data_IF_957306075967
#
_entry.id   IF_957306075967
#
_cell.length_a   1.000
_cell.length_b   1.000
_cell.length_c   1.000
_cell.angle_alpha   90.00
_cell.angle_beta   90.00
_cell.angle_gamma   90.00
#
_symmetry.space_group_name_H-M   'P 1'
#
loop_
_entity.id
_entity.type
_entity.pdbx_description
1 polymer ?
#
# COMPACT_ATOMS: atom_id res chain seq x y z
N UNK A 1 -2.32 15.73 -13.55
CA UNK A 1 -1.64 14.32 -13.07
C UNK A 1 -2.23 13.83 -12.09
N UNK A 2 -2.19 12.57 -12.04
CA UNK A 2 -2.99 11.80 -10.20
C UNK A 2 -2.16 12.01 -9.14
N UNK A 3 -1.93 12.83 -8.32
CA UNK A 3 -1.41 12.67 -7.14
C UNK A 3 -0.85 11.01 -6.59
N UNK A 4 0.27 10.70 -5.87
CA UNK A 4 0.25 9.51 -5.47
C UNK A 4 -0.20 10.01 -3.94
N UNK A 5 -1.18 9.09 -3.31
CA UNK A 5 -2.24 8.63 -2.24
C UNK A 5 -1.04 7.70 -1.38
N UNK A 6 -0.46 8.35 -0.43
CA UNK A 6 0.37 7.35 0.62
C UNK A 6 -0.58 6.56 1.56
N UNK A 7 -0.53 5.80 1.89
CA UNK A 7 -1.07 5.25 3.28
C UNK A 7 -0.80 5.71 4.61
N UNK A 8 -0.14 6.55 4.45
CA UNK A 8 0.05 7.55 6.13
C UNK A 8 -0.30 8.78 5.53
N UNK A 9 -1.00 9.27 4.57
CA UNK A 9 -1.49 10.50 3.94
C UNK A 9 -2.59 10.76 5.40
N UNK A 10 -3.36 11.05 6.28
CA UNK A 10 -4.30 11.65 7.10
C UNK A 10 -5.53 11.31 6.38
N UNK A 11 -5.91 11.69 5.37
CA UNK A 11 -7.20 11.16 4.12
C UNK A 11 -7.01 10.52 3.32
N UNK A 12 -6.13 9.45 3.42
CA UNK A 12 -5.68 8.49 2.39
C UNK A 12 -6.71 7.50 1.69
N UNK A 13 -7.90 7.32 2.77
CA UNK A 13 -8.93 6.14 2.68
C UNK A 13 -9.82 7.17 2.18
N UNK A 14 -9.89 8.49 2.08
CA UNK A 14 -10.82 9.50 1.63
C UNK A 14 -10.50 9.58 0.24
N UNK A 15 -9.43 9.84 -0.53
CA UNK A 15 -8.70 10.06 -0.94
C UNK A 15 -8.74 9.09 -2.46
N UNK A 16 -8.87 7.64 -1.64
CA UNK A 16 -8.58 6.19 -2.35
C UNK A 16 -10.15 6.32 -2.88
N UNK A 17 -11.76 6.51 -1.63
CA UNK A 17 -12.65 6.77 -2.01
C UNK A 17 -13.19 6.77 -3.67
N UNK A 18 -12.83 8.22 -3.20
CA UNK A 18 -12.57 9.59 -4.38
C UNK A 18 -12.61 9.23 -5.76
N UNK A 19 -11.00 8.81 -5.32
CA UNK A 19 -10.45 7.88 -6.92
C UNK A 19 -11.36 6.60 -7.02
N UNK A 20 -11.63 5.83 -6.36
CA UNK A 20 -12.10 4.22 -7.16
C UNK A 20 -14.10 4.86 -7.60
N UNK A 21 -14.58 6.24 -7.32
CA UNK A 21 -15.30 7.08 -7.86
C UNK A 21 -15.66 7.14 -9.47
N UNK A 22 -14.09 7.83 -9.37
CA UNK A 22 -13.97 8.63 -10.57
C UNK A 22 -13.52 7.32 -11.80
N UNK A 23 -12.77 6.25 -10.92
CA UNK A 23 -12.75 4.98 -11.80
C UNK A 23 -13.57 4.77 -12.50
N UNK A 24 -14.93 4.43 -11.37
CA UNK A 24 -16.04 3.61 -11.80
C UNK A 24 -16.77 4.27 -12.80
N UNK A 25 -16.79 5.53 -12.20
CA UNK A 25 -17.75 6.31 -14.13
C UNK A 25 -16.59 6.48 -14.75
N UNK A 26 -15.54 6.34 -14.92
CA UNK A 26 -14.75 6.54 -16.72
C UNK A 26 -14.75 5.70 -17.15
N UNK A 27 -14.89 4.07 -16.05
CA UNK A 27 -15.14 3.01 -16.73
C UNK A 27 -16.31 2.39 -17.34
N UNK A 28 -17.10 3.07 -16.61
CA UNK A 28 -18.63 2.97 -16.84
C UNK A 28 -19.10 3.76 -18.55
N UNK A 29 -18.49 4.66 -18.18
CA UNK A 29 -18.14 5.43 -19.66
C UNK A 29 -17.70 4.98 -21.40
N UNK A 30 -16.37 4.66 -20.79
CA UNK A 30 -15.97 3.85 -21.49
C UNK A 30 -16.57 2.64 -22.15
N UNK A 31 -17.29 1.72 -21.32
CA UNK A 31 -18.29 0.40 -22.26
C UNK A 31 -19.44 1.45 -22.55
N UNK A 32 -20.21 2.30 -22.18
CA UNK A 32 -21.25 2.88 -22.91
C UNK A 32 -21.09 3.28 -24.35
N UNK A 33 -19.84 4.37 -24.26
CA UNK A 33 -19.39 4.97 -25.71
C UNK A 33 -18.62 3.39 -26.79
N UNK A 34 -18.11 2.61 -26.23
CA UNK A 34 -18.01 0.84 -26.55
C UNK A 34 -19.42 0.34 -27.29
N UNK A 35 -20.43 0.34 -26.39
CA UNK A 35 -21.64 -0.02 -26.85
C UNK A 35 -22.13 0.38 -27.89
N UNK A 36 -22.03 1.61 -27.70
CA UNK A 36 -22.76 2.62 -29.09
C UNK A 36 -21.96 2.74 -30.16
N UNK A 37 -20.91 2.15 -30.17
CA UNK A 37 -19.80 2.57 -31.14
C UNK A 37 -20.40 1.13 -32.20
N UNK A 38 -20.68 -0.04 -31.24
CA UNK A 38 -20.92 -1.49 -31.93
C UNK A 38 -22.23 -1.57 -33.03
N UNK A 39 -23.39 -0.72 -31.59
CA UNK A 39 -24.59 -0.34 -32.84
C UNK A 39 -24.22 -0.13 -34.00
N UNK A 40 -23.60 1.44 -33.90
CA UNK A 40 -23.74 2.58 -34.86
C UNK A 40 -22.64 2.92 -35.81
N UNK A 41 -21.42 1.68 -35.74
CA UNK A 41 -20.55 1.55 -36.30
C UNK A 41 -19.36 3.23 -36.26
N UNK A 42 -20.09 4.29 -35.48
CA UNK A 42 -19.17 5.32 -35.38
C UNK A 42 -19.51 5.97 -33.90
N UNK A 43 -18.83 6.90 -33.63
CA UNK A 43 -18.40 7.74 -32.23
C UNK A 43 -19.97 8.97 -32.44
N UNK A 44 -20.19 9.32 -33.64
CA UNK A 44 -20.33 10.41 -33.67
C UNK A 44 -22.11 10.49 -33.37
N UNK A 45 -22.30 11.73 -32.68
CA UNK A 45 -23.62 11.29 -32.03
C UNK A 45 -23.76 10.97 -30.95
N UNK A 46 -22.73 10.17 -30.50
CA UNK A 46 -22.71 10.12 -28.96
C UNK A 46 -22.64 11.33 -27.80
N UNK A 47 -23.87 11.66 -27.11
CA UNK A 47 -23.70 12.18 -26.17
C UNK A 47 -22.89 13.16 -25.52
N UNK A 48 -22.58 14.16 -25.42
CA UNK A 48 -20.57 15.17 -24.74
C UNK A 48 -19.12 14.66 -25.89
N UNK A 49 -19.83 14.26 -27.20
CA UNK A 49 -18.66 14.07 -28.37
C UNK A 49 -19.20 14.95 -29.37
N UNK A 50 -18.19 15.84 -29.66
CA UNK A 50 -18.28 16.93 -30.74
C UNK A 50 -18.36 16.26 -31.84
N UNK A 51 -18.74 16.58 -33.43
CA UNK A 51 -18.38 15.85 -34.71
C UNK A 51 -16.56 15.86 -34.91
N UNK A 52 -16.10 17.15 -34.46
CA UNK A 52 -14.61 17.16 -34.87
C UNK A 52 -13.84 15.96 -33.72
N UNK A 53 -14.64 15.58 -32.60
CA UNK A 53 -13.69 14.50 -31.99
C UNK A 53 -14.45 13.49 -32.64
N UNK A 54 -15.64 13.17 -32.49
CA UNK A 54 -16.05 11.62 -33.22
C UNK A 54 -15.14 11.36 -34.32
N UNK A 55 -15.38 12.24 -35.60
CA UNK A 55 -13.92 12.27 -36.85
C UNK A 55 -12.36 11.48 -36.35
N UNK A 56 -11.88 11.99 -35.11
CA UNK A 56 -10.53 12.04 -35.08
C UNK A 56 -10.28 10.42 -34.19
N UNK A 57 -11.52 10.07 -33.45
CA UNK A 57 -12.01 8.71 -32.84
C UNK A 57 -12.13 7.66 -34.13
N UNK A 58 -12.79 7.99 -34.86
CA UNK A 58 -13.24 6.79 -35.97
C UNK A 58 -12.48 7.03 -36.59
N UNK A 59 -11.39 7.90 -37.59
CA UNK A 59 -10.32 7.98 -37.97
C UNK A 59 -9.35 7.05 -37.07
N UNK A 60 -9.19 7.25 -35.96
CA UNK A 60 -8.02 6.45 -35.69
C UNK A 60 -8.34 4.85 -35.23
N UNK A 61 -9.85 4.80 -34.75
CA UNK A 61 -10.34 3.22 -34.94
C UNK A 61 -10.02 2.43 -36.71
N UNK A 62 -10.27 2.90 -37.84
CA UNK A 62 -10.27 2.50 -39.21
C UNK A 62 -8.89 2.60 -39.69
N UNK A 63 -7.71 3.09 -38.68
CA UNK A 63 -6.31 3.10 -39.21
C UNK A 63 -5.72 2.36 -37.99
N UNK A 64 -6.52 1.57 -36.65
CA UNK A 64 -6.19 0.75 -35.98
C UNK A 64 -6.27 -0.66 -36.69
N UNK A 65 -5.19 -1.81 -35.78
CA UNK A 65 -5.38 -2.93 -35.61
C UNK A 65 -6.49 -3.53 -36.01
N UNK A 66 -6.53 -4.64 -36.28
CA UNK A 66 -8.38 -5.61 -36.52
C UNK A 66 -8.87 -5.57 -35.04
N UNK A 67 -7.84 -6.36 -33.89
CA UNK A 67 -8.20 -6.52 -32.60
C UNK A 67 -8.04 -5.34 -32.04
N UNK A 68 -8.02 -3.82 -32.24
CA UNK A 68 -7.81 -2.87 -31.47
C UNK A 68 -9.22 -2.31 -31.98
N UNK A 69 -9.98 -2.53 -33.26
CA UNK A 69 -11.68 -1.78 -33.74
C UNK A 69 -12.50 -1.31 -32.35
N UNK A 70 -12.09 -0.36 -31.60
CA UNK A 70 -13.12 -0.41 -30.41
C UNK A 70 -12.41 1.33 -30.55
N UNK A 71 -13.67 2.43 -29.52
CA UNK A 71 -12.97 3.56 -29.23
C UNK A 71 -12.08 3.19 -27.87
N UNK A 72 -12.57 1.83 -26.84
CA UNK A 72 -11.21 1.92 -25.89
C UNK A 72 -11.38 0.25 -25.92
N UNK A 73 -10.23 0.07 -26.56
CA UNK A 73 -9.99 -1.78 -26.71
C UNK A 73 -9.90 -2.44 -25.87
N UNK A 74 -9.76 -3.59 -25.93
CA UNK A 74 -9.58 -4.89 -24.70
C UNK A 74 -8.73 -4.62 -23.84
N UNK A 75 -7.27 -4.30 -23.95
CA UNK A 75 -6.27 -3.65 -23.36
C UNK A 75 -6.41 -2.75 -22.40
N UNK A 76 -7.35 -1.44 -22.80
CA UNK A 76 -7.58 -0.64 -22.10
C UNK A 76 -8.58 -0.94 -21.28
N UNK A 77 -9.44 -1.34 -21.16
CA UNK A 77 -10.99 -1.75 -20.90
C UNK A 77 -10.35 -3.16 -19.40
N UNK A 78 -9.62 -3.96 -19.74
CA UNK A 78 -8.66 -5.04 -18.68
C UNK A 78 -7.66 -3.76 -17.54
N UNK A 79 -6.96 -2.97 -18.22
CA UNK A 79 -5.90 -2.41 -17.56
C UNK A 79 -6.97 -0.96 -16.37
N UNK A 80 -8.39 -0.61 -16.84
CA UNK A 80 -8.99 -0.11 -15.77
C UNK A 80 -9.85 -0.91 -15.21
N UNK A 81 -10.12 -1.87 -15.32
CA UNK A 81 -10.63 -3.02 -14.94
C UNK A 81 -9.81 -3.20 -13.77
N UNK A 82 -8.21 -3.16 -13.96
CA UNK A 82 -7.15 -4.02 -12.69
C UNK A 82 -6.83 -2.96 -11.80
N UNK A 83 -7.31 -1.57 -12.22
CA UNK A 83 -6.88 -0.26 -11.35
C UNK A 83 -8.26 -0.40 -10.43
N UNK A 84 -9.35 -0.59 -10.73
CA UNK A 84 -10.17 -0.56 -9.62
C UNK A 84 -10.22 -1.69 -9.20
N UNK A 85 -10.05 -2.67 -9.44
CA UNK A 85 -9.99 -3.87 -8.50
C UNK A 85 -8.58 -3.51 -6.98
N UNK A 86 -7.37 -3.17 -8.08
CA UNK A 86 -6.51 -2.74 -7.26
C UNK A 86 -6.96 -1.87 -5.82
N UNK A 87 -7.46 -0.57 -6.29
CA UNK A 87 -8.23 0.40 -5.61
C UNK A 87 -8.90 -0.29 -4.60
N UNK A 88 -10.29 -1.14 -4.94
CA UNK A 88 -10.99 -1.42 -4.26
C UNK A 88 -9.81 -2.58 -2.67
N UNK A 89 -9.08 -3.29 -3.62
CA UNK A 89 -8.00 -3.99 -2.37
C UNK A 89 -7.37 -3.15 -1.29
N UNK A 90 -7.08 -2.13 -2.17
CA UNK A 90 -5.86 -1.07 -0.51
C UNK A 90 -6.86 -0.67 0.03
N UNK A 91 -8.16 -0.02 -0.32
CA UNK A 91 -8.89 0.78 0.73
C UNK A 91 -9.57 -0.54 1.39
N UNK A 92 -9.92 -1.68 1.03
CA UNK A 92 -10.11 -2.75 2.45
C UNK A 92 -8.83 -2.91 3.05
N UNK A 93 -7.83 -3.13 2.52
CA UNK A 93 -6.57 -3.49 3.50
C UNK A 93 -6.37 -2.21 4.68
N UNK A 94 -6.69 -0.88 4.14
CA UNK A 94 -6.59 0.24 5.02
C UNK A 94 -7.98 0.03 6.34
N UNK A 95 -8.80 -0.10 5.76
CA UNK A 95 -10.08 -0.01 6.57
C UNK A 95 -9.94 -1.43 7.52
N UNK A 96 -9.63 -2.38 7.47
CA UNK A 96 -9.18 -3.48 7.93
C UNK A 96 -8.10 -3.64 9.03
N UNK A 97 -6.78 -2.47 8.64
CA UNK A 97 -5.89 -2.33 9.41
C UNK A 97 -6.52 -1.42 10.78
N UNK A 98 -7.40 -0.14 10.33
CA UNK A 98 -8.04 0.69 10.60
C UNK A 98 -8.64 0.37 12.15
N UNK A 99 -9.53 -1.14 11.64
CA UNK A 99 -10.94 -1.63 12.42
C UNK A 99 -10.05 -2.66 14.14
N UNK A 100 -9.01 -3.10 12.96
CA UNK A 100 -8.13 -4.43 13.91
C UNK A 100 -8.09 -4.15 15.09
N UNK A 101 -7.91 -4.63 16.35
CA UNK A 101 -7.46 -5.09 17.35
C UNK A 101 -6.29 -4.44 17.27
N UNK A 102 -5.38 -3.81 18.13
CA UNK A 102 -4.49 -3.66 18.58
C UNK A 102 -3.45 -5.22 19.03
N UNK A 103 -2.23 -5.54 18.34
CA UNK A 103 -1.71 -6.02 19.37
C UNK A 103 -0.91 -6.01 20.26
N UNK A 104 -0.90 -6.44 21.09
CA UNK A 104 0.50 -6.26 22.48
C UNK A 104 1.56 -7.66 21.91
N UNK A 105 2.35 -6.69 22.59
CA UNK A 105 3.99 -7.57 21.88
C UNK A 105 4.65 -7.32 23.32
N UNK A 106 5.08 -8.68 23.84
CA UNK A 106 5.74 -8.70 25.11
C UNK A 106 7.30 -8.22 24.70
N UNK A 107 7.35 -7.17 25.02
CA UNK A 107 8.88 -6.48 25.15
C UNK A 107 9.27 -6.53 26.66
N UNK A 108 8.82 -6.96 27.37
CA UNK A 108 9.36 -6.56 29.04
C UNK A 108 11.31 -7.41 29.09
N UNK A 109 11.44 -6.02 29.52
CA UNK A 109 13.01 -6.40 30.03
C UNK A 109 14.32 -6.31 28.53
N UNK A 110 13.37 -5.89 27.11
CA UNK A 110 14.08 -5.46 26.44
C UNK A 110 14.56 -4.70 25.72
N UNK A 111 14.08 -3.38 26.34
CA UNK A 111 14.62 -1.86 26.45
C UNK A 111 14.26 -1.20 25.07
N UNK A 112 12.84 -1.34 24.65
CA UNK A 112 12.13 -1.48 23.41
C UNK A 112 10.57 -1.55 23.82
N UNK A 113 9.66 -0.16 23.18
CA UNK A 113 8.87 -0.49 23.12
C UNK A 113 7.96 -1.18 21.59
N UNK A 114 7.35 -1.26 21.68
CA UNK A 114 6.18 -1.99 20.15
C UNK A 114 5.01 -1.24 19.75
N UNK A 115 4.74 -0.36 19.05
CA UNK A 115 3.67 0.49 19.11
C UNK A 115 2.84 -0.24 17.22
N UNK A 116 1.71 -0.09 17.54
CA UNK A 116 1.00 -0.13 16.20
C UNK A 116 0.26 1.17 15.89
N UNK A 117 1.76 1.86 15.60
CA UNK A 117 0.52 3.78 15.16
C UNK A 117 -0.63 3.78 14.06
N UNK A 118 -1.77 3.02 14.07
CA UNK A 118 -2.68 3.16 13.01
C UNK A 118 -3.08 4.69 12.08
N UNK A 119 -2.75 5.71 13.27
CA UNK A 119 -3.27 7.22 12.46
C UNK A 119 -1.93 7.25 11.16
N UNK A 120 -0.77 6.73 10.61
CA UNK A 120 0.41 6.88 10.13
C UNK A 120 0.46 5.53 9.39
N UNK A 121 -0.10 4.18 9.67
CA UNK A 121 0.06 3.04 8.69
C UNK A 121 1.29 2.61 9.38
N UNK A 122 1.92 2.66 10.38
CA UNK A 122 3.05 2.24 10.71
C UNK A 122 3.26 1.32 11.91
N UNK A 123 4.22 0.25 11.82
CA UNK A 123 4.52 -0.56 13.26
C UNK A 123 5.59 0.02 13.40
N UNK A 124 6.15 0.68 14.70
CA UNK A 124 7.04 1.67 15.31
C UNK A 124 7.64 0.40 16.46
N UNK A 125 9.22 0.55 16.32
CA UNK A 125 10.10 0.33 17.35
C UNK A 125 10.52 0.96 18.10
N UNK A 126 10.42 1.73 19.43
CA UNK A 126 10.70 2.68 19.83
C UNK A 126 12.12 2.47 20.92
N UNK A 127 12.84 3.06 20.91
CA UNK A 127 13.96 2.71 21.87
C UNK A 127 14.13 3.99 22.82
N UNK A 128 13.99 3.98 23.96
CA UNK A 128 14.70 5.17 24.78
C UNK A 128 16.04 5.96 24.54
N UNK A 129 15.61 7.05 24.44
CA UNK A 129 17.29 8.15 23.83
C UNK A 129 17.24 8.10 22.55
N UNK A 130 16.17 7.90 21.80
CA UNK A 130 15.95 8.11 20.26
C UNK A 130 16.57 7.61 19.17
N UNK A 131 16.55 6.30 19.25
CA UNK A 131 17.07 5.51 18.53
C UNK A 131 18.22 5.01 17.91
N UNK A 132 19.11 5.73 19.25
CA UNK A 132 20.56 5.28 19.23
C UNK A 132 20.30 3.47 19.85
N UNK A 133 20.90 2.77 18.96
CA UNK A 133 21.51 1.27 18.86
C UNK A 133 22.58 1.10 18.60
N UNK A 134 22.54 -0.13 18.80
CA UNK A 134 24.59 -0.86 19.05
C UNK A 134 24.30 -1.12 17.18
N UNK A 135 25.54 -1.53 16.75
CA UNK A 135 25.65 -2.18 15.64
C UNK A 135 24.73 -3.11 15.34
N UNK A 136 24.95 -3.97 16.16
CA UNK A 136 24.33 -5.65 15.62
C UNK A 136 22.41 -5.12 15.66
N UNK A 137 22.37 -4.87 16.71
CA UNK A 137 20.89 -4.37 16.64
C UNK A 137 20.19 -3.90 15.47
N UNK A 138 20.93 -2.51 15.00
CA UNK A 138 20.69 -1.96 13.82
C UNK A 138 21.20 -2.65 12.84
N UNK A 139 21.53 -4.05 12.44
CA UNK A 139 21.66 -4.42 11.57
C UNK A 139 20.39 -5.67 11.80
N UNK A 140 20.29 -6.33 12.39
CA UNK A 140 18.91 -6.67 12.64
C UNK A 140 17.43 -6.21 12.31
N UNK A 141 17.29 -5.06 12.77
CA UNK A 141 16.18 -4.36 12.46
C UNK A 141 15.94 -4.20 10.60
N UNK A 142 17.32 -3.83 9.83
CA UNK A 142 17.87 -3.46 8.64
C UNK A 142 17.01 -4.80 7.92
N UNK A 143 17.60 -6.00 8.66
CA UNK A 143 17.53 -7.31 8.22
C UNK A 143 15.46 -8.04 8.17
N UNK A 144 15.36 -7.48 9.43
CA UNK A 144 13.65 -7.33 9.39
C UNK A 144 12.73 -6.21 8.77
N UNK A 145 13.79 -5.84 7.71
CA UNK A 145 12.75 -4.48 6.92
C UNK A 145 12.50 -3.07 7.84
N UNK A 146 13.08 -3.07 9.20
CA UNK A 146 12.66 -1.89 9.85
C UNK A 146 13.55 -0.57 9.44
N UNK A 147 13.08 0.88 9.25
CA UNK A 147 13.78 1.81 8.79
C UNK A 147 13.97 2.80 10.26
N UNK A 148 15.10 3.31 10.08
CA UNK A 148 14.98 4.58 11.30
C UNK A 148 14.28 5.56 10.64
N UNK A 149 13.40 6.47 11.20
CA UNK A 149 12.38 7.75 10.95
C UNK A 149 13.11 8.92 12.01
N UNK A 150 13.63 9.71 11.49
CA UNK A 150 14.11 11.15 12.47
C UNK A 150 12.96 11.70 12.79
N UNK A 151 11.71 11.67 11.95
CA UNK A 151 10.57 12.73 12.48
C UNK A 151 9.90 11.62 13.68
N UNK A 152 9.69 11.23 14.00
CA UNK A 152 9.41 10.05 14.51
C UNK A 152 9.72 9.23 15.62
N UNK A 153 11.46 9.84 15.65
CA UNK A 153 12.54 9.11 16.95
C UNK A 153 12.02 7.34 16.82
N UNK A 154 12.05 6.65 16.12
CA UNK A 154 11.73 5.29 15.85
C UNK A 154 12.11 4.75 14.63
N UNK A 155 12.44 2.96 14.96
CA UNK A 155 12.32 1.98 13.78
C UNK A 155 10.91 1.83 13.26
N UNK A 156 10.81 1.95 12.37
CA UNK A 156 9.56 1.70 11.42
C UNK A 156 9.05 0.98 10.31
N UNK A 157 8.04 0.43 10.19
CA UNK A 157 7.90 -0.31 8.97
C UNK A 157 6.24 -0.01 8.21
N UNK A 158 5.66 -0.44 6.78
CA UNK A 158 4.17 -0.20 7.23
C UNK A 158 3.83 -1.52 8.07
N UNK A 159 2.38 -0.83 8.16
CA UNK A 159 1.48 -1.79 9.41
C UNK A 159 0.80 -2.92 8.43
N UNK A 160 0.71 -3.82 8.65
CA UNK A 160 0.73 -4.79 8.02
C UNK A 160 1.00 -6.51 8.74
N UNK A 161 0.60 -7.51 8.38
CA UNK A 161 0.73 -8.73 8.52
C UNK A 161 2.38 -9.30 8.82
N UNK A 162 2.93 -9.03 7.41
CA UNK A 162 4.52 -9.22 7.16
C UNK A 162 5.36 -8.43 8.11
N UNK A 163 4.76 -7.19 8.69
CA UNK A 163 5.30 -6.29 9.72
C UNK A 163 5.45 -6.86 11.26
N UNK A 164 3.88 -7.45 11.41
CA UNK A 164 3.65 -7.76 12.76
C UNK A 164 4.30 -9.28 12.62
N UNK A 165 4.74 -9.85 12.20
CA UNK A 165 5.18 -11.40 11.87
C UNK A 165 6.88 -10.93 12.01
N UNK A 166 7.27 -9.58 11.09
CA UNK A 166 8.50 -9.08 11.27
C UNK A 166 9.14 -8.60 12.87
N UNK A 167 8.76 -7.92 13.53
CA UNK A 167 8.20 -8.34 14.91
C UNK A 167 8.65 -8.95 15.92
N UNK A 168 7.61 -9.49 15.87
CA UNK A 168 7.98 -11.18 16.58
C UNK A 168 9.14 -11.85 16.26
N UNK A 169 9.43 -11.70 15.01
CA UNK A 169 10.91 -12.61 14.73
C UNK A 169 12.27 -11.37 15.65
N UNK A 170 11.79 -10.08 15.40
CA UNK A 170 12.84 -9.55 15.95
C UNK A 170 12.83 -9.36 17.80
N UNK A 171 11.69 -9.56 18.29
CA UNK A 171 11.82 -9.66 19.44
C UNK A 171 12.11 -11.03 20.34
N UNK A 172 11.74 -12.04 19.73
CA UNK A 172 12.39 -13.75 19.81
C UNK A 172 13.96 -13.85 19.79
N UNK A 173 14.36 -12.64 18.98
CA UNK A 173 16.01 -12.76 18.29
C UNK A 173 16.72 -12.17 19.57
N UNK A 174 16.04 -10.80 20.12
CA UNK A 174 16.51 -10.39 21.06
C UNK A 174 16.47 -10.88 22.66
N UNK A 175 15.69 -11.77 22.98
CA UNK A 175 15.15 -12.55 24.21
C UNK A 175 16.49 -13.57 24.06
N UNK A 176 16.80 -14.44 23.07
CA UNK A 176 17.43 -14.88 22.62
C UNK A 176 19.55 -14.81 23.07
N UNK A 177 18.88 -13.36 22.88
CA UNK A 177 21.07 -12.43 23.05
C UNK A 177 20.53 -12.58 24.65
N UNK A 178 19.60 -12.05 25.32
CA UNK A 178 19.41 -11.74 26.38
C UNK A 178 19.92 -12.96 27.59
N UNK A 179 19.53 -14.06 27.04
CA UNK A 179 19.60 -15.50 27.59
C UNK A 179 20.87 -15.65 27.64
N UNK A 180 21.47 -15.71 26.61
CA UNK A 180 22.85 -16.18 26.31
C UNK A 180 23.44 -15.13 27.17
N UNK A 181 23.74 -13.72 27.29
CA UNK A 181 24.26 -12.70 27.97
C UNK A 181 24.19 -13.62 29.36
N UNK A 182 23.02 -13.10 29.98
CA UNK A 182 22.64 -14.17 31.36
C UNK A 182 22.92 -15.18 31.59
N UNK A 183 23.34 -16.18 30.92
CA UNK A 183 23.70 -17.52 30.78
C UNK A 183 24.87 -17.45 31.46
N UNK A 184 26.04 -16.72 30.23
CA UNK A 184 27.30 -16.46 30.18
C UNK A 184 27.69 -15.65 31.86
N UNK A 185 26.79 -14.76 32.01
CA UNK A 185 27.58 -14.06 33.39
C UNK A 185 27.52 -14.96 34.57
N UNK A 186 26.54 -15.77 34.63
CA UNK A 186 25.99 -16.42 35.53
C UNK A 186 27.53 -18.31 35.78
N UNK A 187 27.90 -18.53 34.84
CA UNK A 187 29.13 -19.47 34.36
C UNK A 187 30.30 -18.34 34.90
N UNK A 188 30.56 -17.35 34.28
CA UNK A 188 32.00 -16.47 35.04
C UNK A 188 31.96 -16.31 36.34
N UNK A 189 30.82 -16.35 36.99
CA UNK A 189 30.81 -16.22 39.15
C UNK A 189 30.68 -17.34 39.49
N UNK A 190 30.20 -18.46 38.65
CA UNK A 190 31.04 -19.85 39.49
C UNK A 190 31.98 -20.24 39.04
N UNK A 191 33.11 -19.54 38.62
CA UNK A 191 34.39 -19.85 38.36
C UNK A 191 35.34 -18.73 39.01
#
# INVERSE_FOLDING_TARGET
MNKTIYSTDADALENLKERLEEQEKKYAEMKKLNKYFRENCTVKGYPGIDDEKAAKIDERISNAYSWCKAPYPQYEMQSMSQKIRATKERIKSLETEQTREETEYDTDGLGFDVVENKEIARLQIIYPGGGRVDNETYKRLRENGFVFSRTNGAFQRQLNENSRYAVRRFIQSQRNVVEQITTRKETEAEM
#
